data_IF_173957753325
#
_entry.id   IF_173957753325
#
_cell.length_a   1.000
_cell.length_b   1.000
_cell.length_c   1.000
_cell.angle_alpha   90.00
_cell.angle_beta   90.00
_cell.angle_gamma   90.00
#
_symmetry.space_group_name_H-M   'P 1'
#
loop_
_entity.id
_entity.type
_entity.pdbx_description
1 polymer ?
#
# COMPACT_ATOMS: atom_id res chain seq x y z
N UNK A 1 14.44 11.58 6.21
CA UNK A 1 13.40 12.44 6.61
C UNK A 1 12.53 12.75 7.63
N UNK A 2 12.11 14.01 8.17
CA UNK A 2 11.05 14.00 8.86
C UNK A 2 9.88 13.07 8.24
N UNK A 3 8.89 12.91 9.22
CA UNK A 3 7.95 11.90 8.49
C UNK A 3 7.13 12.71 7.33
N UNK A 4 6.84 14.16 7.95
CA UNK A 4 5.51 14.50 7.07
C UNK A 4 6.50 14.79 5.80
N UNK A 5 7.34 15.37 5.64
CA UNK A 5 8.64 15.37 4.41
C UNK A 5 8.23 14.08 3.47
N UNK A 6 8.66 12.52 4.17
CA UNK A 6 9.39 11.58 3.48
C UNK A 6 7.37 11.79 2.96
N UNK A 7 6.36 11.38 3.45
CA UNK A 7 5.18 11.26 2.60
C UNK A 7 4.89 11.74 2.39
N UNK A 8 5.07 12.94 2.31
CA UNK A 8 4.72 14.45 0.54
C UNK A 8 5.37 13.77 -0.25
N UNK A 9 6.65 13.39 -0.69
CA UNK A 9 6.89 12.69 -1.48
C UNK A 9 6.86 11.47 -1.86
N UNK A 10 6.45 10.56 -1.16
CA UNK A 10 5.68 9.24 -1.18
C UNK A 10 4.62 9.69 -1.98
N UNK A 11 3.43 10.20 -1.69
CA UNK A 11 1.85 10.80 -2.24
C UNK A 11 2.53 11.05 -3.57
N UNK A 12 3.50 12.00 -3.56
CA UNK A 12 4.03 13.09 -5.01
C UNK A 12 4.29 12.14 -6.24
N UNK A 13 5.39 10.82 -5.51
CA UNK A 13 5.41 9.90 -6.60
C UNK A 13 4.67 9.01 -7.22
N UNK A 14 3.79 8.22 -5.72
CA UNK A 14 2.53 7.57 -6.36
C UNK A 14 1.61 8.22 -7.13
N UNK A 15 1.41 9.70 -7.06
CA UNK A 15 0.56 10.30 -8.30
C UNK A 15 1.33 10.80 -9.71
N UNK A 16 2.80 10.31 -9.84
CA UNK A 16 2.89 9.96 -10.93
C UNK A 16 2.98 8.55 -11.64
N UNK A 17 2.90 7.89 -10.77
CA UNK A 17 2.78 6.25 -11.28
C UNK A 17 1.52 5.94 -11.66
N UNK A 18 0.43 7.11 -11.23
CA UNK A 18 -0.82 6.87 -11.45
C UNK A 18 -1.22 6.91 -13.37
N UNK A 19 -0.84 7.51 -13.77
CA UNK A 19 -1.11 6.79 -15.44
C UNK A 19 -0.56 5.48 -16.19
N UNK A 20 0.33 5.08 -15.71
CA UNK A 20 1.01 3.46 -15.62
C UNK A 20 -0.24 2.70 -14.67
N UNK A 21 -1.13 2.84 -13.39
CA UNK A 21 -1.91 2.12 -13.29
C UNK A 21 -2.97 1.97 -13.59
N UNK A 22 -3.90 3.47 -14.43
CA UNK A 22 -4.73 3.46 -15.21
C UNK A 22 -4.59 2.95 -16.05
N UNK A 23 -3.14 2.98 -17.51
CA UNK A 23 -2.92 2.04 -18.30
C UNK A 23 -3.48 0.52 -18.20
N UNK A 24 -2.59 -0.37 -17.09
CA UNK A 24 -2.89 -1.57 -16.61
C UNK A 24 -4.41 -1.84 -15.91
N UNK A 25 -4.89 -0.97 -15.70
CA UNK A 25 -6.13 -1.26 -15.09
C UNK A 25 -7.15 -1.59 -16.27
N UNK A 26 -7.31 -0.36 -17.39
CA UNK A 26 -7.58 -0.32 -18.92
C UNK A 26 -7.44 -2.10 -19.05
N UNK A 27 -5.86 -2.03 -19.69
CA UNK A 27 -5.50 -3.42 -19.49
C UNK A 27 -6.09 -4.55 -19.35
N UNK A 28 -6.54 -4.16 -18.09
CA UNK A 28 -7.44 -6.23 -17.73
C UNK A 28 -8.49 -5.43 -17.61
N UNK A 29 -9.61 -4.79 -18.16
CA UNK A 29 -10.91 -4.46 -17.94
C UNK A 29 -11.68 -4.05 -16.52
N UNK A 30 -10.51 -3.43 -15.54
CA UNK A 30 -10.89 -3.44 -14.61
C UNK A 30 -11.53 -1.65 -14.52
N UNK A 31 -12.89 -1.61 -15.23
CA UNK A 31 -13.15 -0.08 -15.12
C UNK A 31 -13.60 0.75 -13.96
N UNK A 32 -14.36 0.20 -12.94
CA UNK A 32 -14.19 0.65 -11.78
C UNK A 32 -13.47 0.86 -11.25
N UNK A 33 -11.82 0.28 -10.62
CA UNK A 33 -10.82 0.53 -10.42
C UNK A 33 -10.21 1.65 -11.38
N UNK A 34 -9.57 2.02 -12.92
CA UNK A 34 -9.81 3.14 -13.44
C UNK A 34 -10.42 4.03 -13.18
N UNK A 35 -11.58 4.21 -13.14
CA UNK A 35 -12.22 5.07 -12.42
C UNK A 35 -12.27 5.81 -11.46
N UNK A 36 -11.93 5.14 -10.36
CA UNK A 36 -11.22 5.54 -8.95
C UNK A 36 -9.90 5.90 -9.10
N UNK A 37 -8.82 5.73 -9.76
CA UNK A 37 -7.54 5.49 -10.33
C UNK A 37 -7.60 7.25 -11.03
N UNK A 38 -8.24 7.69 -12.12
CA UNK A 38 -8.60 8.55 -12.81
C UNK A 38 -9.19 10.07 -11.95
N UNK A 39 -10.00 9.26 -10.45
CA UNK A 39 -10.48 10.33 -9.96
C UNK A 39 -9.35 11.04 -8.85
N UNK A 40 -8.69 9.87 -8.14
CA UNK A 40 -7.31 10.10 -7.43
C UNK A 40 -6.57 10.94 -7.94
N UNK A 41 -5.90 10.83 -9.15
CA UNK A 41 -5.15 11.35 -10.01
C UNK A 41 -5.38 13.06 -10.15
N UNK A 42 -7.07 13.39 -10.87
CA UNK A 42 -7.71 14.69 -10.59
C UNK A 42 -7.95 15.34 -9.74
N UNK A 43 -7.76 14.72 -8.49
CA UNK A 43 -8.06 15.10 -7.08
C UNK A 43 -6.36 15.79 -6.50
N UNK A 44 -5.77 14.95 -6.38
CA UNK A 44 -4.05 14.78 -5.58
C UNK A 44 -3.33 15.75 -6.37
N UNK A 45 -3.66 15.70 -7.76
CA UNK A 45 -3.05 16.97 -8.68
C UNK A 45 -3.27 18.46 -8.97
N UNK A 46 -5.09 18.44 -8.38
CA UNK A 46 -5.73 19.68 -8.26
C UNK A 46 -5.42 20.45 -7.16
N UNK A 47 -6.12 19.41 -6.36
CA UNK A 47 -6.46 20.10 -4.66
C UNK A 47 -5.08 19.59 -3.97
N UNK A 48 -5.07 18.22 -4.00
CA UNK A 48 -3.12 17.89 -3.48
C UNK A 48 -2.06 18.64 -3.66
N UNK A 49 -1.99 19.39 -4.28
CA UNK A 49 -0.71 20.53 -4.82
C UNK A 49 -0.15 19.49 -5.86
N UNK A 50 -0.46 19.11 -7.11
CA UNK A 50 0.24 18.29 -7.93
C UNK A 50 0.42 16.92 -7.16
N UNK A 51 -0.01 16.46 -6.34
CA UNK A 51 0.45 15.03 -5.79
C UNK A 51 0.92 15.47 -4.13
N UNK A 52 1.55 16.57 -3.89
CA UNK A 52 2.19 15.90 -3.13
C UNK A 52 1.41 15.71 -1.60
N UNK A 53 0.38 16.00 -1.96
CA UNK A 53 -0.95 15.81 -0.81
C UNK A 53 -2.22 14.54 -1.53
N UNK A 54 -2.47 13.49 -0.14
CA UNK A 54 -3.56 12.76 -0.65
C UNK A 54 -5.09 13.32 -0.73
N UNK A 55 -5.87 14.41 -0.78
CA UNK A 55 -7.14 14.73 -0.56
C UNK A 55 -8.33 13.40 -1.14
N UNK A 56 -8.15 12.74 -1.64
CA UNK A 56 -8.44 11.73 -2.33
C UNK A 56 -9.05 10.62 -1.46
N UNK A 57 -7.80 9.91 -0.65
CA UNK A 57 -7.51 9.26 0.46
C UNK A 57 -9.17 9.38 1.60
N UNK A 58 -8.83 10.88 1.69
CA UNK A 58 -9.86 11.41 2.29
C UNK A 58 -11.59 11.52 2.17
N UNK A 59 -11.50 11.62 0.75
CA UNK A 59 -12.72 11.54 0.26
C UNK A 59 -13.42 10.02 0.28
N UNK A 60 -12.44 8.83 0.95
CA UNK A 60 -12.98 7.46 0.98
C UNK A 60 -12.43 6.43 -0.42
N UNK A 61 -11.62 7.18 -1.41
CA UNK A 61 -11.24 6.92 -3.01
C UNK A 61 -10.40 5.95 -2.25
N UNK A 62 -10.38 4.83 -2.01
CA UNK A 62 -9.09 3.64 -1.90
C UNK A 62 -8.09 3.48 -2.95
N UNK A 63 -6.56 3.61 -2.11
CA UNK A 63 -5.84 3.66 -3.46
C UNK A 63 -5.57 1.52 -3.98
N UNK A 64 -5.06 1.51 -4.84
CA UNK A 64 -4.78 0.46 -5.44
C UNK A 64 -3.56 0.92 -6.47
N UNK A 65 -2.84 -0.02 -6.63
CA UNK A 65 -1.52 -0.56 -7.53
C UNK A 65 -1.84 -1.36 -8.61
N UNK A 66 -1.33 -0.90 -9.88
CA UNK A 66 -1.45 -1.86 -10.86
C UNK A 66 -0.15 -1.89 -11.62
N UNK A 67 0.43 -2.89 -12.11
CA UNK A 67 1.59 -2.95 -13.28
C UNK A 67 1.08 -4.06 -14.15
N UNK A 68 2.44 -3.77 -15.11
CA UNK A 68 2.34 -4.69 -16.61
C UNK A 68 2.59 -6.11 -16.10
N UNK A 69 3.76 -6.33 -14.98
CA UNK A 69 3.26 -7.94 -14.38
C UNK A 69 2.37 -8.69 -14.09
N UNK A 70 1.35 -8.15 -13.10
CA UNK A 70 0.22 -8.32 -12.90
C UNK A 70 -0.71 -8.42 -14.00
N UNK A 71 -0.76 -7.55 -14.88
CA UNK A 71 -1.52 -7.29 -16.11
C UNK A 71 -0.92 -8.91 -17.21
N UNK A 72 0.35 -8.78 -17.02
CA UNK A 72 0.99 -10.45 -18.28
C UNK A 72 -0.05 -11.11 -17.31
N UNK A 73 0.16 -11.50 -15.86
CA UNK A 73 -0.72 -12.41 -14.94
C UNK A 73 -1.92 -12.77 -15.33
N UNK A 74 -3.27 -11.65 -14.94
CA UNK A 74 -4.18 -11.54 -15.73
C UNK A 74 -4.53 -12.32 -16.65
N UNK A 75 -3.55 -12.02 -18.20
CA UNK A 75 -4.05 -12.55 -19.00
C UNK A 75 -3.54 -14.11 -19.40
N UNK A 76 -2.84 -14.52 -17.95
CA UNK A 76 -2.60 -16.55 -17.92
C UNK A 76 -1.57 -16.32 -18.46
N UNK A 77 -0.57 -15.20 -18.21
CA UNK A 77 0.79 -15.53 -18.96
C UNK A 77 1.62 -16.23 -17.56
N UNK A 78 2.37 -17.09 -17.21
CA UNK A 78 2.81 -17.69 -15.98
C UNK A 78 4.23 -16.97 -15.36
N UNK A 79 4.60 -16.59 -14.52
CA UNK A 79 5.82 -16.24 -13.90
C UNK A 79 7.06 -16.47 -14.75
N UNK A 80 7.44 -17.74 -14.73
CA UNK A 80 8.21 -18.39 -15.10
C UNK A 80 9.38 -18.76 -14.20
N UNK A 81 10.44 -19.76 -14.66
CA UNK A 81 11.42 -20.05 -12.97
C UNK A 81 11.62 -18.33 -12.17
N UNK A 82 11.19 -19.37 -10.62
CA UNK A 82 12.08 -17.81 -9.53
C UNK A 82 12.91 -17.48 -9.55
N UNK A 83 13.61 -16.38 -9.80
CA UNK A 83 14.81 -16.02 -9.46
C UNK A 83 15.33 -14.68 -8.36
N UNK A 84 16.66 -14.82 -7.87
CA UNK A 84 16.41 -14.02 -6.84
C UNK A 84 17.27 -13.39 -7.61
N UNK A 85 17.59 -11.87 -7.36
CA UNK A 85 18.32 -10.57 -7.84
C UNK A 85 19.12 -10.62 -6.91
N UNK A 86 20.75 -10.19 -7.44
CA UNK A 86 20.94 -9.44 -6.20
C UNK A 86 20.24 -7.95 -6.29
N UNK A 87 20.46 -7.54 -4.99
CA UNK A 87 19.84 -6.30 -3.90
C UNK A 87 18.08 -5.95 -4.71
N UNK A 88 17.71 -6.75 -6.01
CA UNK A 88 16.16 -6.41 -6.21
C UNK A 88 15.31 -7.25 -5.24
N UNK A 89 15.60 -8.58 -5.53
CA UNK A 89 14.86 -9.37 -4.67
C UNK A 89 14.12 -10.17 -5.54
N UNK A 90 12.82 -10.70 -5.24
CA UNK A 90 12.44 -11.98 -6.39
C UNK A 90 12.12 -10.73 -7.84
N UNK A 91 12.72 -11.51 -9.00
CA UNK A 91 12.41 -11.11 -9.99
C UNK A 91 11.87 -11.88 -11.14
N UNK A 92 10.65 -12.83 -11.51
CA UNK A 92 10.66 -13.81 -12.40
C UNK A 92 10.84 -12.97 -13.91
N UNK A 93 10.99 -14.10 -14.89
CA UNK A 93 10.68 -13.33 -16.44
C UNK A 93 9.90 -12.54 -16.40
N UNK A 94 8.54 -12.80 -16.02
CA UNK A 94 7.48 -11.74 -16.44
C UNK A 94 7.10 -10.77 -16.06
N UNK A 95 7.60 -10.97 -14.15
CA UNK A 95 8.12 -9.49 -13.63
C UNK A 95 9.51 -8.52 -14.17
N UNK A 96 10.21 -9.61 -14.59
CA UNK A 96 11.69 -8.11 -15.43
C UNK A 96 10.80 -7.82 -16.49
N UNK A 97 10.22 -8.69 -17.46
CA UNK A 97 9.03 -8.18 -18.54
C UNK A 97 8.29 -6.83 -18.05
N UNK A 98 7.72 -7.01 -17.19
CA UNK A 98 6.37 -6.50 -16.29
C UNK A 98 7.36 -4.50 -16.20
N UNK A 99 8.28 -4.89 -15.07
CA UNK A 99 9.27 -3.70 -14.46
C UNK A 99 9.84 -3.13 -15.75
N UNK A 100 10.70 -3.43 -16.66
CA UNK A 100 11.02 -2.56 -18.08
C UNK A 100 9.71 -2.17 -18.77
N UNK A 101 8.51 -2.57 -19.14
CA UNK A 101 7.42 -2.41 -19.79
C UNK A 101 6.88 -0.52 -18.75
N UNK A 102 6.78 -1.10 -17.79
CA UNK A 102 6.41 -0.01 -16.83
C UNK A 102 7.04 1.22 -16.61
N UNK A 103 8.70 1.28 -16.40
CA UNK A 103 9.60 2.23 -16.99
C UNK A 103 10.07 2.59 -18.05
N UNK A 104 9.26 2.24 -19.42
CA UNK A 104 8.81 2.89 -20.47
C UNK A 104 7.66 3.78 -20.53
N UNK A 105 6.66 2.96 -20.21
CA UNK A 105 5.73 3.95 -19.90
C UNK A 105 5.52 4.95 -18.96
N UNK A 106 6.59 4.79 -17.87
CA UNK A 106 6.28 5.72 -16.69
C UNK A 106 6.61 7.26 -17.28
N UNK A 107 6.00 8.30 -17.24
CA UNK A 107 6.58 9.61 -18.03
C UNK A 107 7.22 10.06 -16.86
N UNK A 108 7.69 10.01 -15.70
CA UNK A 108 8.53 10.21 -15.14
C UNK A 108 10.35 9.67 -15.96
N UNK A 109 10.04 8.65 -15.92
CA UNK A 109 11.51 7.90 -16.33
C UNK A 109 11.77 8.27 -17.62
N UNK A 110 10.55 8.63 -18.22
CA UNK A 110 11.02 9.05 -20.01
C UNK A 110 11.55 10.43 -20.01
N UNK A 111 11.19 11.18 -18.92
CA UNK A 111 11.47 12.81 -18.75
C UNK A 111 13.26 13.25 -18.30
N UNK A 112 13.13 11.45 -17.16
CA UNK A 112 14.57 11.56 -16.71
C UNK A 112 15.05 10.91 -18.05
N UNK A 113 15.13 10.03 -18.79
CA UNK A 113 15.79 9.53 -19.39
C UNK A 113 17.37 9.93 -19.81
N UNK A 114 17.37 11.10 -20.08
CA UNK A 114 18.68 11.56 -20.67
C UNK A 114 19.89 12.24 -19.66
N UNK A 115 18.98 12.18 -18.41
CA UNK A 115 19.66 12.36 -17.45
C UNK A 115 19.80 11.22 -16.09
N UNK A 116 20.64 10.52 -16.72
CA UNK A 116 21.22 9.27 -16.13
C UNK A 116 21.68 8.90 -14.78
N UNK A 117 21.83 10.39 -14.11
CA UNK A 117 22.72 10.20 -12.91
C UNK A 117 21.82 10.40 -12.05
N UNK A 118 20.79 11.17 -12.27
CA UNK A 118 19.54 11.49 -11.47
C UNK A 118 18.25 10.56 -11.26
N UNK A 119 18.04 9.94 -13.29
CA UNK A 119 17.55 8.60 -12.86
C UNK A 119 17.62 7.21 -11.82
N UNK A 120 19.23 7.36 -11.97
CA UNK A 120 20.04 6.04 -11.68
C UNK A 120 19.85 6.61 -9.72
N UNK A 121 19.71 7.74 -9.27
CA UNK A 121 20.02 8.52 -7.62
C UNK A 121 18.76 7.89 -7.13
N UNK A 122 17.33 8.40 -8.49
CA UNK A 122 16.28 8.15 -7.85
C UNK A 122 15.99 6.82 -7.54
N UNK A 123 15.98 6.01 -8.45
CA UNK A 123 16.20 4.47 -8.54
C UNK A 123 16.90 3.76 -7.17
N UNK A 124 18.08 4.20 -7.20
CA UNK A 124 18.73 3.65 -5.74
C UNK A 124 18.55 4.11 -4.37
N UNK A 125 17.70 5.19 -4.98
CA UNK A 125 16.98 5.90 -3.19
C UNK A 125 15.98 5.10 -3.10
N UNK A 126 14.88 4.36 -3.83
CA UNK A 126 13.78 4.00 -3.63
C UNK A 126 14.12 2.35 -3.29
N UNK A 127 14.79 1.94 -3.94
CA UNK A 127 15.59 0.46 -3.44
C UNK A 127 16.13 0.73 -2.19
N UNK A 128 16.45 1.32 -1.61
CA UNK A 128 17.20 1.97 -0.41
C UNK A 128 15.74 2.09 0.77
N UNK A 129 15.06 2.62 0.18
CA UNK A 129 13.79 3.15 1.12
C UNK A 129 12.94 1.41 1.59
N UNK A 130 12.83 0.98 0.01
CA UNK A 130 11.72 -0.13 -0.33
C UNK A 130 12.61 -1.00 0.48
N UNK A 131 13.70 -1.40 0.90
CA UNK A 131 14.63 -2.20 1.63
C UNK A 131 14.47 -1.86 2.92
N UNK A 132 14.71 -0.73 3.76
CA UNK A 132 14.71 -0.19 4.95
C UNK A 132 13.25 -1.01 5.42
N UNK A 133 12.24 -0.42 4.77
CA UNK A 133 10.77 -0.37 5.30
C UNK A 133 10.16 -1.89 5.37
N UNK A 134 11.19 -3.23 4.76
CA UNK A 134 10.72 -4.62 5.26
C UNK A 134 12.32 -5.23 5.53
N UNK A 135 12.45 -4.07 6.30
CA UNK A 135 14.53 -5.37 6.66
C UNK A 135 14.06 -5.98 8.15
N UNK A 136 12.69 -5.53 9.09
CA UNK A 136 13.25 -6.13 10.08
C UNK A 136 12.31 -7.53 10.08
N UNK A 137 11.30 -7.11 8.87
CA UNK A 137 10.78 -8.49 8.80
C UNK A 137 11.52 -9.81 7.97
N UNK A 138 12.23 -9.34 7.26
CA UNK A 138 12.99 -10.22 6.29
C UNK A 138 14.33 -10.73 7.53
N UNK A 139 14.89 -9.82 8.70
CA UNK A 139 15.07 -10.26 9.41
C UNK A 139 14.66 -11.47 10.61
N UNK A 140 13.66 -11.33 11.16
CA UNK A 140 12.61 -12.39 11.49
C UNK A 140 12.21 -13.57 10.58
N UNK A 141 11.91 -13.61 9.60
CA UNK A 141 11.96 -14.53 8.57
C UNK A 141 13.22 -15.32 8.27
N UNK A 142 14.02 -14.75 8.27
CA UNK A 142 15.68 -15.34 8.14
C UNK A 142 15.99 -16.51 9.49
N UNK A 143 15.60 -15.61 10.46
CA UNK A 143 15.84 -16.61 12.11
C UNK A 143 14.71 -17.70 12.38
N UNK A 144 13.41 -17.07 11.85
CA UNK A 144 12.07 -18.47 12.05
C UNK A 144 12.01 -19.64 11.38
N UNK A 145 12.97 -19.12 9.51
CA UNK A 145 12.38 -20.29 8.59
C UNK A 145 13.49 -21.40 8.57
N UNK A 146 12.72 -22.31 8.71
CA UNK A 146 13.95 -23.26 8.55
C UNK A 146 14.80 -23.56 7.23
N UNK A 147 14.24 -22.93 5.98
CA UNK A 147 14.39 -22.48 4.58
C UNK A 147 13.87 -21.14 4.07
N UNK A 148 14.83 -19.91 4.34
CA UNK A 148 14.72 -18.43 3.91
C UNK A 148 14.25 -18.54 2.60
N UNK A 149 15.36 -18.95 1.98
CA UNK A 149 14.85 -18.49 0.04
C UNK A 149 13.37 -19.61 -0.02
N UNK A 150 13.34 -20.95 0.79
CA UNK A 150 11.94 -21.15 0.11
C UNK A 150 10.76 -20.42 0.71
N UNK A 151 11.27 -20.47 1.85
CA UNK A 151 9.97 -19.55 2.51
C UNK A 151 9.69 -17.56 1.77
N UNK A 152 11.24 -17.26 1.62
CA UNK A 152 10.83 -15.91 0.95
C UNK A 152 9.81 -16.04 -0.56
N UNK A 153 10.37 -17.20 -1.70
CA UNK A 153 9.89 -18.14 -2.83
C UNK A 153 8.66 -17.76 -2.42
N UNK A 154 7.89 -18.81 -1.56
CA UNK A 154 6.38 -18.89 -1.29
C UNK A 154 5.84 -17.88 -1.01
N UNK A 155 6.17 -16.84 -0.30
CA UNK A 155 5.37 -15.76 0.72
C UNK A 155 5.40 -14.58 -1.16
N UNK A 156 6.37 -15.26 -1.89
CA UNK A 156 6.67 -13.64 -3.00
C UNK A 156 4.91 -14.62 -3.88
N UNK A 157 5.19 -15.77 -4.43
CA UNK A 157 4.26 -16.28 -5.14
C UNK A 157 2.62 -15.99 -4.80
N UNK A 158 2.67 -15.97 -3.42
CA UNK A 158 1.53 -15.82 -2.64
C UNK A 158 0.94 -14.41 -3.12
N UNK A 159 1.99 -13.41 -2.99
CA UNK A 159 1.39 -11.80 -2.95
C UNK A 159 0.98 -11.65 -4.37
N UNK A 160 1.72 -12.16 -5.56
CA UNK A 160 1.61 -11.88 -6.34
C UNK A 160 0.37 -12.39 -6.91
N UNK A 161 0.05 -13.13 -6.59
CA UNK A 161 -1.36 -14.08 -7.25
C UNK A 161 -2.48 -13.48 -6.11
N UNK A 162 -2.40 -13.43 -4.87
CA UNK A 162 -3.15 -12.17 -4.30
C UNK A 162 -3.23 -10.86 -5.05
N UNK A 163 -2.22 -10.37 -5.25
CA UNK A 163 -2.31 -9.11 -6.55
C UNK A 163 -3.26 -9.09 -7.47
N UNK A 164 -2.72 -10.03 -8.42
CA UNK A 164 -3.03 -10.86 -9.70
C UNK A 164 -4.70 -10.53 -9.63
N UNK A 165 -5.33 -11.19 -8.28
CA UNK A 165 -6.82 -11.29 -8.06
C UNK A 165 -7.54 -10.11 -7.37
N UNK A 166 -6.89 -9.59 -7.25
CA UNK A 166 -7.54 -8.32 -6.64
C UNK A 166 -7.94 -8.13 -5.03
N UNK A 167 -6.97 -9.15 -4.32
CA UNK A 167 -7.69 -9.89 -3.11
C UNK A 167 -8.53 -10.76 -3.12
N UNK A 168 -9.52 -10.75 -4.34
CA UNK A 168 -10.48 -12.28 -4.58
C UNK A 168 -9.46 -13.13 -3.92
N UNK A 169 -10.80 -14.17 -3.42
CA UNK A 169 -10.66 -15.84 -2.26
C UNK A 169 -10.19 -16.54 -3.66
N UNK A 170 -8.92 -17.43 -3.92
CA UNK A 170 -8.86 -18.57 -4.38
C UNK A 170 -9.18 -19.90 -3.69
N UNK A 171 -10.50 -20.34 -4.28
CA UNK A 171 -11.74 -21.31 -3.93
C UNK A 171 -10.50 -22.70 -4.33
N UNK A 172 -9.75 -22.68 -5.22
CA UNK A 172 -8.63 -23.84 -5.55
C UNK A 172 -8.00 -24.45 -4.89
N UNK A 173 -7.30 -23.00 -3.90
CA UNK A 173 -6.28 -23.72 -3.03
C UNK A 173 -6.75 -23.67 -1.63
N UNK A 174 -8.19 -23.53 -1.16
CA UNK A 174 -8.56 -23.68 0.30
C UNK A 174 -8.36 -25.20 0.56
N UNK A 175 -7.79 -25.11 1.56
CA UNK A 175 -8.05 -26.67 2.08
C UNK A 175 -8.91 -27.29 2.13
N UNK A 176 -9.67 -28.63 1.63
CA UNK A 176 -10.53 -29.47 0.79
C UNK A 176 -11.03 -29.77 2.62
N UNK A 177 -12.13 -29.35 3.49
CA UNK A 177 -12.19 -29.23 4.98
C UNK A 177 -13.63 -30.55 4.34
N UNK A 178 -13.12 -31.90 4.47
CA UNK A 178 -14.02 -33.16 4.71
C UNK A 178 -14.81 -32.85 6.05
N UNK A 179 -15.80 -32.05 5.93
CA UNK A 179 -16.43 -31.90 7.56
C UNK A 179 -16.95 -33.56 7.32
N UNK A 180 -17.27 -34.11 8.53
CA UNK A 180 -17.74 -35.80 8.71
C UNK A 180 -19.43 -35.10 8.75
N UNK A 181 -20.34 -35.59 7.82
CA UNK A 181 -21.59 -35.48 7.75
C UNK A 181 -22.54 -35.38 9.30
N UNK A 182 -21.85 -36.29 10.07
CA UNK A 182 -22.59 -36.43 11.33
C UNK A 182 -22.49 -35.87 12.22
N UNK A 183 -21.13 -34.56 11.89
CA UNK A 183 -20.92 -33.11 12.67
C UNK A 183 -21.80 -32.16 12.50
N UNK A 184 -22.27 -31.86 11.40
CA UNK A 184 -22.74 -30.97 10.46
C UNK A 184 -24.36 -30.99 11.24
N UNK A 185 -24.94 -29.54 12.34
CA UNK A 185 -26.13 -29.74 12.60
C UNK A 185 -27.08 -29.28 11.56
N UNK A 186 -28.37 -30.42 12.06
CA UNK A 186 -28.91 -30.59 11.12
C UNK A 186 -29.54 -28.76 10.20
N UNK A 187 -29.40 -28.96 9.17
CA UNK A 187 -29.50 -27.80 8.92
C UNK A 187 -30.76 -27.34 9.08
N UNK A 188 -31.47 -26.47 9.69
CA UNK A 188 -33.05 -26.35 10.44
C UNK A 188 -33.32 -26.16 8.95
N UNK A 189 -34.80 -26.29 8.35
CA UNK A 189 -35.42 -25.97 7.28
C UNK A 189 -35.55 -24.50 7.51
N UNK A 190 -35.25 -24.06 6.49
CA UNK A 190 -35.43 -22.13 6.23
C UNK A 190 -37.17 -22.59 5.87
N UNK A 191 -37.69 -22.66 6.91
CA UNK A 191 -38.73 -21.92 6.62
C UNK A 191 -39.56 -20.86 5.57
N UNK A 192 -39.74 -21.24 4.27
CA UNK A 192 -40.20 -20.45 3.39
C UNK A 192 -41.72 -19.81 3.74
N UNK A 193 -41.29 -18.36 4.23
CA UNK A 193 -42.35 -17.84 5.08
C UNK A 193 -42.46 -16.19 4.31
N UNK A 194 -42.28 -16.09 2.87
CA UNK A 194 -42.86 -14.74 2.63
C UNK A 194 -43.54 -14.15 3.84
N UNK A 195 -43.21 -12.24 3.93
CA UNK A 195 -43.66 -11.76 4.86
C UNK A 195 -43.32 -11.66 6.14
N UNK A 196 -42.62 -11.05 6.95
CA UNK A 196 -42.89 -10.34 7.82
C UNK A 196 -41.86 -10.38 9.14
N UNK A 197 -41.24 -8.66 8.43
CA UNK A 197 -39.92 -8.47 9.62
C UNK A 197 -40.73 -8.48 11.56
N UNK A 198 -40.49 -9.39 12.38
CA UNK A 198 -40.73 -9.06 13.87
C UNK A 198 -39.82 -7.88 14.05
N UNK A 199 -41.00 -6.98 14.65
CA UNK A 199 -40.03 -6.17 15.20
C UNK A 199 -39.34 -6.31 16.74
N UNK A 200 -37.97 -5.51 16.93
CA UNK A 200 -37.36 -5.62 18.06
C UNK A 200 -37.79 -5.53 19.41
N UNK A 201 -38.41 -6.18 20.35
CA UNK A 201 -38.91 -6.29 21.38
C UNK A 201 -37.65 -6.25 22.91
N UNK A 202 -37.30 -5.17 22.82
CA UNK A 202 -36.11 -4.97 24.40
C UNK A 202 -36.51 -5.81 25.42
N UNK A 203 -35.92 -6.08 26.11
CA UNK A 203 -35.73 -7.11 27.54
C UNK A 203 -35.38 -8.49 28.07
N UNK A 204 -34.08 -8.62 28.26
CA UNK A 204 -33.79 -9.51 29.39
C UNK A 204 -32.29 -9.46 29.59
N UNK A 205 -31.51 -9.10 29.98
CA UNK A 205 -29.99 -9.36 30.22
C UNK A 205 -30.07 -10.02 31.37
N UNK A 206 -29.89 -11.31 31.02
CA UNK A 206 -29.25 -12.81 31.71
C UNK A 206 -27.66 -12.76 31.59
N UNK A 207 -27.09 -12.37 32.40
CA UNK A 207 -25.94 -12.62 32.57
C UNK A 207 -25.08 -13.67 32.07
N UNK A 208 -23.96 -13.31 31.21
CA UNK A 208 -23.28 -14.52 30.67
C UNK A 208 -21.67 -14.02 31.38
N UNK A 209 -21.10 -14.31 32.12
CA UNK A 209 -20.28 -14.06 32.94
C UNK A 209 -17.77 -13.65 31.84
N UNK A 210 -18.00 -12.34 31.88
CA UNK A 210 -17.42 -12.36 31.23
C UNK A 210 -16.02 -12.86 31.14
N UNK A 211 -15.28 -13.29 30.08
CA UNK A 211 -13.76 -13.74 30.27
C UNK A 211 -12.61 -13.13 31.02
N UNK A 212 -11.62 -12.91 31.47
CA UNK A 212 -11.13 -12.69 32.28
C UNK A 212 -10.10 -11.39 31.16
N UNK A 213 -10.36 -10.12 31.34
CA UNK A 213 -9.84 -9.13 30.81
C UNK A 213 -8.04 -9.01 31.46
N UNK A 214 -6.98 -9.43 30.66
CA UNK A 214 -5.79 -9.10 31.20
C UNK A 214 -5.35 -7.86 30.58
N UNK A 215 -5.59 -6.52 32.18
CA UNK A 215 -5.31 -5.39 31.79
C UNK A 215 -4.04 -5.42 31.48
N UNK A 216 -3.67 -4.48 30.31
CA UNK A 216 -1.88 -4.21 29.97
C UNK A 216 -1.81 -3.04 30.96
N UNK A 217 -0.48 -2.56 31.29
CA UNK A 217 -0.43 -1.98 32.14
C UNK A 217 -0.76 -0.52 31.85
N UNK A 218 -1.38 0.28 32.69
CA UNK A 218 -1.58 1.52 32.81
C UNK A 218 -0.36 2.92 32.19
N UNK A 219 -0.63 2.91 31.04
CA UNK A 219 0.50 4.13 30.41
C UNK A 219 -0.06 5.28 31.07
N UNK A 220 0.35 5.98 31.84
CA UNK A 220 0.08 7.17 32.77
C UNK A 220 0.64 8.48 31.21
N UNK A 221 -0.45 8.81 31.16
CA UNK A 221 -0.38 9.99 29.86
C UNK A 221 0.56 11.17 30.95
N UNK A 222 1.50 11.96 30.66
CA UNK A 222 2.18 12.90 31.65
C UNK A 222 0.93 14.12 31.32
N UNK A 223 0.72 14.98 32.47
CA UNK A 223 -0.08 16.12 31.79
C UNK A 223 0.87 17.25 30.89
N UNK A 224 -0.01 17.62 29.71
CA UNK A 224 0.83 18.75 28.84
C UNK A 224 0.84 19.99 29.75
N UNK A 225 1.97 20.77 29.44
CA UNK A 225 1.20 22.04 30.27
C UNK A 225 0.84 22.75 29.85
N UNK A 226 -0.16 23.24 30.25
CA UNK A 226 -1.18 24.49 29.36
C UNK A 226 -0.62 25.44 29.20
N UNK A 227 0.09 25.66 28.27
CA UNK A 227 1.16 26.90 27.86
C UNK A 227 0.52 27.57 26.64
N UNK A 228 -0.73 28.26 26.87
CA UNK A 228 -1.31 28.89 25.83
C UNK A 228 -0.89 29.72 24.90
N UNK A 229 -0.49 29.57 23.48
CA UNK A 229 0.22 30.09 22.80
C UNK A 229 -0.04 31.68 22.83
N UNK A 230 1.05 33.04 22.91
CA UNK A 230 0.38 34.38 22.97
C UNK A 230 0.78 34.56 21.78
N UNK A 231 -0.50 34.89 21.00
CA UNK A 231 -0.59 35.55 19.83
C UNK A 231 0.59 37.13 19.57
N UNK A 232 0.85 37.21 20.22
CA UNK A 232 1.78 38.91 20.50
C UNK A 232 2.68 38.97 19.90
N UNK A 233 3.81 38.56 18.71
CA UNK A 233 4.78 39.05 18.57
C UNK A 233 5.18 38.65 17.13
N UNK A 234 4.19 39.21 16.32
CA UNK A 234 4.68 40.32 15.16
C UNK A 234 5.39 41.55 15.25
N UNK A 235 6.52 41.82 14.26
CA UNK A 235 7.53 42.68 14.09
C UNK A 235 8.81 42.92 15.31
N UNK A 236 10.14 42.25 14.83
CA UNK A 236 11.16 42.99 14.11
C UNK A 236 12.23 42.15 13.63
N UNK A 237 12.18 42.90 12.38
CA UNK A 237 13.25 42.15 11.43
C UNK A 237 14.45 42.90 11.89
N UNK A 238 15.69 41.91 11.69
CA UNK A 238 16.77 42.11 12.34
C UNK A 238 18.00 42.28 11.24
N UNK A 239 19.01 43.33 10.51
CA UNK A 239 19.31 43.38 9.36
C UNK A 239 20.31 42.53 9.60
N UNK A 240 20.50 41.56 8.89
CA UNK A 240 22.24 40.83 8.90
C UNK A 240 21.90 39.54 8.75
N UNK A 241 21.94 39.56 6.99
CA UNK A 241 22.61 38.30 6.17
C UNK A 241 22.52 38.69 4.47
N UNK A 242 22.64 39.90 4.21
CA UNK A 242 22.49 40.40 2.77
C UNK A 242 23.94 40.63 2.21
N UNK A 243 24.73 39.63 2.97
CA UNK A 243 26.18 39.89 3.03
C UNK A 243 27.47 38.60 2.47
N UNK A 244 26.68 37.17 1.99
CA UNK A 244 26.99 36.22 1.37
C UNK A 244 26.36 36.17 0.06
N UNK A 245 26.17 36.72 -0.94
CA UNK A 245 25.83 36.38 -2.48
C UNK A 245 26.56 37.04 -3.46
N UNK A 246 27.90 37.79 -2.98
CA UNK A 246 28.48 37.98 -3.85
C UNK A 246 30.11 38.64 -3.59
N UNK A 247 30.81 36.83 -3.34
CA UNK A 247 32.23 36.67 -3.80
C UNK A 247 32.31 34.78 -4.16
N UNK A 248 31.74 34.63 -5.31
CA UNK A 248 32.07 33.65 -6.14
C UNK A 248 32.03 33.87 -7.21
N UNK A 249 32.79 34.94 -7.96
CA UNK A 249 33.18 34.80 -9.56
C UNK A 249 34.46 35.36 -9.38
N UNK A 250 35.09 34.54 -9.46
CA UNK A 250 36.66 34.52 -10.08
C UNK A 250 36.94 33.32 -10.67
#
# INVERSE_FOLDING_TARGET
LPLGARRSVTDFLDNLETPVVLLNDILQFKLNRAGITVSRFAINTTIGFFGFFDPAEELGLARHDEDFAQTLGYWGIPEGPYLMWPLLGPLPPRDAVGFMVDRLTNPVDYALRDELLLDGAIFATDLVDVRHQVIDEIDELERTSVDYYAAVRSLYRQSIRDEIRDGAPDFDQLPDFDFPEDDMPAAEPVSDGAGEQPALQNGEQDHVPAAPTQEGPEMKIPDLPEQGFPLEGMVEMSPTSADLLTQASY
#
